data_IF_587990842348
#
_entry.id   IF_587990842348
#
_cell.length_a   1.000
_cell.length_b   1.000
_cell.length_c   1.000
_cell.angle_alpha   90.00
_cell.angle_beta   90.00
_cell.angle_gamma   90.00
#
_symmetry.space_group_name_H-M   'P 1'
#
loop_
_entity.id
_entity.type
_entity.pdbx_description
1 polymer ?
#
# COMPACT_ATOMS: atom_id res chain seq x y z
N UNK A 1 -32.51 -10.08 5.77
CA UNK A 1 -32.53 -11.29 5.04
C UNK A 1 -31.58 -12.06 5.03
N UNK A 2 -31.29 -13.05 6.05
CA UNK A 2 -30.10 -13.84 5.99
C UNK A 2 -30.25 -14.83 5.16
N UNK A 3 -29.52 -14.94 3.94
CA UNK A 3 -29.71 -16.32 3.38
C UNK A 3 -28.67 -17.22 4.01
N UNK A 4 -28.94 -18.40 3.63
CA UNK A 4 -28.30 -19.24 4.63
C UNK A 4 -27.33 -20.04 3.68
N UNK A 5 -25.94 -20.46 4.23
CA UNK A 5 -24.97 -20.65 3.83
C UNK A 5 -25.14 -22.05 2.57
N UNK A 6 -26.46 -22.58 2.49
CA UNK A 6 -26.68 -23.67 1.71
C UNK A 6 -27.12 -22.91 0.46
N UNK A 7 -26.80 -21.70 0.21
CA UNK A 7 -26.98 -21.62 -1.43
C UNK A 7 -25.79 -21.31 -2.19
N UNK A 8 -25.18 -21.30 -1.15
CA UNK A 8 -23.35 -20.84 -2.16
C UNK A 8 -22.63 -22.13 -2.29
N UNK A 9 -22.69 -23.30 -2.43
CA UNK A 9 -22.41 -24.70 -2.49
C UNK A 9 -22.74 -25.24 -3.50
N UNK A 10 -24.35 -24.96 -3.85
CA UNK A 10 -24.34 -25.46 -5.40
C UNK A 10 -23.79 -25.38 -6.92
N UNK A 11 -23.08 -23.83 -6.65
CA UNK A 11 -22.32 -23.54 -7.99
C UNK A 11 -21.19 -24.22 -8.16
N UNK A 12 -20.26 -25.00 -7.50
CA UNK A 12 -19.10 -25.39 -7.77
C UNK A 12 -18.98 -27.11 -8.07
N UNK A 13 -19.89 -27.61 -8.12
CA UNK A 13 -19.64 -29.58 -8.48
C UNK A 13 -19.62 -29.66 -10.11
N UNK A 14 -19.32 -28.98 -10.92
CA UNK A 14 -18.69 -29.59 -12.36
C UNK A 14 -17.29 -30.21 -12.18
N UNK A 15 -17.44 -31.71 -12.27
CA UNK A 15 -16.14 -32.29 -12.47
C UNK A 15 -16.51 -32.69 -13.65
N UNK A 16 -15.82 -32.89 -14.58
CA UNK A 16 -15.59 -33.09 -15.85
C UNK A 16 -16.26 -34.70 -16.56
N UNK A 17 -17.32 -35.17 -15.40
CA UNK A 17 -17.70 -36.22 -16.50
C UNK A 17 -19.29 -35.92 -15.98
N UNK A 18 -20.14 -34.70 -15.87
CA UNK A 18 -21.47 -34.84 -16.26
C UNK A 18 -22.25 -35.99 -15.01
N UNK A 19 -21.64 -36.00 -13.83
CA UNK A 19 -22.28 -36.88 -12.96
C UNK A 19 -22.89 -35.33 -11.74
N UNK A 20 -23.86 -35.15 -11.53
CA UNK A 20 -24.62 -34.97 -10.47
C UNK A 20 -24.25 -35.29 -9.14
N UNK A 21 -23.47 -35.16 -8.53
CA UNK A 21 -23.58 -35.53 -7.20
C UNK A 21 -24.41 -35.37 -6.46
N UNK A 22 -25.68 -36.11 -5.85
CA UNK A 22 -26.67 -35.66 -4.95
C UNK A 22 -26.05 -35.86 -3.84
N UNK A 23 -25.67 -34.54 -3.36
CA UNK A 23 -24.94 -34.66 -1.86
C UNK A 23 -26.19 -34.53 -0.34
N UNK A 24 -26.46 -35.75 0.25
CA UNK A 24 -27.45 -35.34 1.09
C UNK A 24 -27.13 -34.85 2.45
N UNK A 25 -27.76 -34.04 3.20
CA UNK A 25 -27.42 -33.01 3.93
C UNK A 25 -26.72 -33.87 5.03
N UNK A 26 -26.49 -34.94 5.59
CA UNK A 26 -26.02 -35.69 6.22
C UNK A 26 -24.22 -35.49 5.48
N UNK A 27 -23.68 -35.55 4.03
CA UNK A 27 -22.61 -36.00 4.11
C UNK A 27 -22.10 -34.19 3.91
N UNK A 28 -23.17 -32.72 3.77
CA UNK A 28 -22.67 -32.07 4.03
C UNK A 28 -21.75 -31.14 5.50
N UNK A 29 -22.51 -32.16 6.60
CA UNK A 29 -22.41 -31.99 7.87
C UNK A 29 -20.83 -32.98 8.32
N UNK A 30 -21.12 -33.66 7.20
CA UNK A 30 -19.61 -34.80 7.65
C UNK A 30 -18.17 -34.24 6.91
N UNK A 31 -18.85 -33.24 5.67
CA UNK A 31 -17.61 -32.57 5.35
C UNK A 31 -17.27 -31.11 6.58
N UNK A 32 -18.31 -30.27 6.50
CA UNK A 32 -18.04 -29.54 7.91
C UNK A 32 -17.21 -29.67 8.86
N UNK A 33 -17.26 -31.04 9.42
CA UNK A 33 -17.09 -31.68 10.59
C UNK A 33 -14.91 -32.02 9.95
N UNK A 34 -15.29 -32.57 8.83
CA UNK A 34 -13.68 -32.33 8.85
C UNK A 34 -12.79 -31.33 7.85
N UNK A 35 -13.88 -30.53 7.81
CA UNK A 35 -12.75 -29.17 7.53
C UNK A 35 -12.63 -28.69 8.48
N UNK A 36 -13.81 -28.32 9.62
CA UNK A 36 -13.21 -28.26 10.96
C UNK A 36 -12.17 -29.28 11.98
N UNK A 37 -12.01 -30.44 11.55
CA UNK A 37 -11.00 -31.07 12.10
C UNK A 37 -9.78 -30.49 11.52
N UNK A 38 -9.57 -30.15 10.04
CA UNK A 38 -8.62 -29.89 9.63
C UNK A 38 -8.09 -28.36 9.49
N UNK A 39 -8.67 -27.67 10.03
CA UNK A 39 -8.49 -26.17 10.31
C UNK A 39 -8.49 -26.16 11.76
N UNK A 40 -8.78 -26.75 12.42
CA UNK A 40 -8.88 -26.57 14.56
C UNK A 40 -8.14 -27.87 14.61
N UNK A 41 -7.31 -28.47 14.34
CA UNK A 41 -7.07 -30.01 14.78
C UNK A 41 -7.33 -29.41 16.48
N UNK A 42 -7.93 -31.10 17.21
CA UNK A 42 -7.87 -31.21 18.43
C UNK A 42 -6.61 -30.68 19.42
N UNK A 43 -6.54 -29.37 20.03
CA UNK A 43 -5.43 -29.27 21.09
C UNK A 43 -5.28 -30.66 21.82
N UNK A 44 -4.92 -31.39 21.56
CA UNK A 44 -4.16 -32.83 22.36
C UNK A 44 -3.06 -31.67 23.88
N UNK A 45 -4.37 -31.73 24.51
CA UNK A 45 -3.30 -31.32 25.89
C UNK A 45 -2.55 -32.33 26.26
N UNK A 46 -1.34 -32.03 25.67
CA UNK A 46 0.06 -33.07 26.52
C UNK A 46 -0.28 -33.05 27.76
N UNK A 47 -0.59 -34.00 28.78
CA UNK A 47 -0.51 -34.25 29.98
C UNK A 47 1.06 -34.07 30.25
N UNK A 48 1.33 -32.53 31.26
CA UNK A 48 2.51 -32.27 30.97
C UNK A 48 3.06 -33.57 32.25
N UNK A 49 4.15 -33.26 31.60
CA UNK A 49 5.30 -34.88 32.31
C UNK A 49 5.70 -34.02 33.64
N UNK A 50 5.64 -32.46 33.46
CA UNK A 50 6.50 -31.82 34.64
C UNK A 50 5.74 -30.51 35.49
N UNK A 51 5.07 -30.99 36.48
CA UNK A 51 4.35 -30.16 37.22
C UNK A 51 4.95 -28.73 37.97
N UNK A 52 6.12 -29.04 37.76
CA UNK A 52 6.96 -28.08 38.70
C UNK A 52 7.07 -26.89 37.44
N UNK A 53 6.69 -26.79 36.32
CA UNK A 53 6.66 -25.81 35.12
C UNK A 53 5.53 -24.45 35.60
N UNK A 54 4.25 -24.95 36.25
CA UNK A 54 3.63 -24.28 36.18
C UNK A 54 3.02 -23.91 37.76
N UNK A 55 4.24 -23.79 38.83
CA UNK A 55 4.20 -23.41 39.87
C UNK A 55 4.84 -21.75 39.94
N UNK A 56 4.99 -21.37 38.77
CA UNK A 56 5.62 -19.82 38.66
C UNK A 56 4.17 -19.17 38.63
N UNK A 57 3.78 -18.62 39.69
CA UNK A 57 2.44 -17.68 39.45
C UNK A 57 2.94 -15.87 38.31
N UNK A 58 1.66 -16.36 37.73
CA UNK A 58 1.74 -15.16 36.92
C UNK A 58 2.34 -13.94 37.41
N UNK A 59 3.90 -13.94 37.34
CA UNK A 59 4.27 -12.38 37.77
C UNK A 59 3.35 -11.13 36.78
N UNK A 60 2.61 -10.89 37.57
CA UNK A 60 2.27 -9.23 37.39
C UNK A 60 3.27 -8.66 36.20
N UNK A 61 2.76 -8.47 35.25
CA UNK A 61 3.45 -7.53 34.41
C UNK A 61 3.68 -6.42 35.15
N UNK A 62 4.88 -6.16 35.60
CA UNK A 62 5.66 -4.93 36.65
C UNK A 62 6.38 -4.28 35.34
N UNK A 63 5.92 -2.89 34.81
CA UNK A 63 5.95 -2.73 33.78
C UNK A 63 7.88 -2.28 34.22
N UNK A 64 8.51 -2.95 33.66
CA UNK A 64 9.86 -2.52 33.84
C UNK A 64 10.19 -1.14 33.39
N UNK A 65 10.79 -0.80 35.10
CA UNK A 65 10.63 0.84 35.21
C UNK A 65 11.85 1.37 33.75
N UNK A 66 11.60 1.95 32.83
CA UNK A 66 12.56 2.66 32.10
C UNK A 66 13.52 3.01 33.00
N UNK A 67 14.61 2.28 33.23
CA UNK A 67 15.46 3.31 34.04
C UNK A 67 15.76 4.61 33.82
N UNK A 68 15.60 5.43 34.06
CA UNK A 68 15.90 6.60 33.82
C UNK A 68 16.87 7.52 33.14
N UNK A 69 16.42 6.81 31.69
CA UNK A 69 16.53 8.26 30.30
C UNK A 69 15.35 9.15 31.12
N UNK A 70 15.52 10.11 32.01
CA UNK A 70 15.07 10.66 32.29
C UNK A 70 14.92 12.00 30.80
N UNK A 71 13.98 11.86 30.00
CA UNK A 71 13.34 12.78 29.09
C UNK A 71 12.95 14.30 29.89
N UNK A 72 14.07 14.97 30.45
CA UNK A 72 14.00 15.87 30.60
C UNK A 72 13.65 16.85 29.58
N UNK A 73 12.08 16.91 29.49
CA UNK A 73 11.66 17.87 28.74
C UNK A 73 12.37 19.22 28.50
N UNK A 74 13.17 19.08 27.53
CA UNK A 74 13.92 20.61 27.25
C UNK A 74 12.62 21.82 26.72
N UNK A 75 12.86 22.60 28.12
CA UNK A 75 11.82 23.74 28.33
C UNK A 75 11.84 23.95 27.25
N UNK A 76 10.98 23.86 26.21
CA UNK A 76 10.81 24.75 25.31
C UNK A 76 10.38 26.10 25.43
N UNK A 77 11.03 27.10 25.71
CA UNK A 77 10.86 28.33 26.01
C UNK A 77 9.93 28.93 24.38
N UNK A 78 8.48 29.00 24.97
CA UNK A 78 7.98 29.82 23.85
C UNK A 78 8.51 31.54 23.61
N UNK A 79 8.79 31.64 22.69
CA UNK A 79 9.04 33.14 21.84
C UNK A 79 7.64 33.64 21.84
N UNK A 80 7.12 34.37 22.80
CA UNK A 80 5.76 34.62 22.86
C UNK A 80 5.77 36.62 21.91
N UNK A 81 7.26 36.72 21.46
CA UNK A 81 7.03 37.53 20.42
C UNK A 81 6.81 37.57 19.36
N UNK A 82 6.96 36.34 19.35
CA UNK A 82 6.31 36.31 17.39
C UNK A 82 5.10 35.97 17.20
N UNK A 83 4.39 35.64 16.07
CA UNK A 83 3.12 35.83 15.67
C UNK A 83 3.09 34.05 15.82
N UNK A 84 2.17 33.63 16.52
CA UNK A 84 1.65 32.41 16.91
C UNK A 84 1.03 31.69 15.20
N UNK A 85 1.65 31.13 14.55
CA UNK A 85 0.58 30.97 13.59
C UNK A 85 -0.04 29.09 13.62
N UNK A 86 -0.95 29.40 12.73
CA UNK A 86 -2.09 28.02 12.85
C UNK A 86 -1.38 27.11 11.67
N UNK A 87 -1.10 25.76 12.44
CA UNK A 87 -0.69 24.96 11.39
C UNK A 87 -2.38 23.90 11.40
N UNK A 88 -2.66 24.24 9.99
CA UNK A 88 -4.09 23.45 9.90
C UNK A 88 -3.80 21.90 9.77
N UNK A 89 -4.54 21.28 11.02
CA UNK A 89 -4.30 19.86 11.20
C UNK A 89 -5.51 19.13 10.65
N UNK A 90 -5.71 17.80 9.93
CA UNK A 90 -6.80 17.19 9.81
C UNK A 90 -6.41 16.16 10.73
N UNK A 91 -7.75 16.00 11.50
CA UNK A 91 -7.56 14.61 12.59
C UNK A 91 -8.69 13.55 12.01
N UNK A 92 -8.11 12.61 12.56
CA UNK A 92 -9.35 11.12 12.35
C UNK A 92 -9.67 9.88 12.61
N UNK A 93 -10.37 8.98 12.92
CA UNK A 93 -9.99 7.60 12.58
C UNK A 93 -10.60 6.70 11.56
N UNK A 94 -9.92 5.85 10.99
CA UNK A 94 -9.88 5.24 10.30
C UNK A 94 -10.81 4.67 10.33
N UNK A 95 -11.78 3.69 9.67
CA UNK A 95 -13.11 2.31 9.48
C UNK A 95 -12.00 1.62 10.38
N UNK A 96 -10.80 1.38 10.20
CA UNK A 96 -10.12 0.02 11.24
C UNK A 96 -9.30 0.74 12.29
N UNK A 97 -10.16 1.75 12.93
CA UNK A 97 -9.70 2.22 13.86
C UNK A 97 -8.68 3.07 13.97
N UNK A 98 -7.39 3.10 13.14
CA UNK A 98 -6.40 3.32 13.32
C UNK A 98 -6.70 5.30 13.26
N UNK A 99 -5.72 5.89 13.92
CA UNK A 99 -5.54 7.46 14.29
C UNK A 99 -5.25 7.94 13.38
N UNK A 100 -5.54 9.12 12.90
CA UNK A 100 -5.11 9.96 11.56
C UNK A 100 -5.05 10.94 11.55
N UNK A 101 -3.18 11.28 11.39
CA UNK A 101 -3.31 13.10 11.24
C UNK A 101 -2.59 13.52 9.76
N UNK A 102 -3.56 14.70 9.33
CA UNK A 102 -2.87 15.45 7.85
C UNK A 102 -2.33 16.75 8.16
N UNK A 103 -1.35 16.91 7.14
CA UNK A 103 -0.96 18.05 7.57
C UNK A 103 -0.35 18.40 6.62
N UNK A 104 -1.36 19.36 6.24
CA UNK A 104 -0.82 19.82 4.58
C UNK A 104 0.46 20.80 4.33
N UNK A 105 0.96 20.42 3.31
CA UNK A 105 1.94 21.26 2.83
C UNK A 105 1.73 22.41 2.29
N UNK A 106 1.80 23.54 2.59
CA UNK A 106 1.63 24.97 1.71
C UNK A 106 2.56 25.06 1.10
N UNK A 107 2.03 25.27 -0.47
CA UNK A 107 2.93 25.53 -1.76
C UNK A 107 2.07 26.79 -2.25
N UNK A 108 3.37 27.09 -2.96
CA UNK A 108 2.57 28.42 -4.20
C UNK A 108 1.54 28.15 -4.93
N UNK A 109 0.52 29.13 -5.27
CA UNK A 109 -0.42 28.99 -6.29
C UNK A 109 0.04 28.56 -7.39
N UNK A 110 -0.61 27.60 -8.17
CA UNK A 110 0.14 27.15 -9.39
C UNK A 110 -0.81 27.68 -10.13
N UNK A 111 -0.64 27.99 -11.57
CA UNK A 111 -1.33 28.48 -12.74
C UNK A 111 -2.96 27.83 -12.95
N UNK A 112 -3.86 28.62 -12.79
CA UNK A 112 -4.92 27.91 -12.47
C UNK A 112 -5.53 26.63 -11.44
N UNK A 113 -4.79 26.81 -10.59
CA UNK A 113 -5.05 26.02 -9.55
C UNK A 113 -4.19 24.52 -9.44
N UNK A 114 -3.23 24.89 -11.10
CA UNK A 114 -2.57 23.18 -10.90
C UNK A 114 -1.12 23.55 -10.21
N UNK A 115 -1.59 22.49 -9.01
CA UNK A 115 -0.50 23.09 -7.90
C UNK A 115 -0.20 21.25 -7.11
N UNK A 116 1.31 21.39 -6.64
CA UNK A 116 1.18 19.98 -6.09
C UNK A 116 0.18 19.74 -4.90
N UNK A 117 -0.66 19.09 -4.44
CA UNK A 117 -1.41 18.46 -3.25
C UNK A 117 -0.18 17.68 -2.10
N UNK A 118 0.86 18.28 -1.50
CA UNK A 118 1.67 17.72 -0.77
C UNK A 118 0.98 17.89 0.63
N UNK A 119 1.18 16.36 1.37
CA UNK A 119 1.18 16.47 2.78
C UNK A 119 1.97 15.36 3.23
N UNK A 120 1.91 15.83 4.75
CA UNK A 120 2.25 15.04 6.11
C UNK A 120 0.94 14.19 6.43
N UNK A 121 1.15 12.50 6.23
CA UNK A 121 0.23 11.54 6.54
C UNK A 121 0.78 10.94 7.78
N UNK A 122 0.00 10.62 9.18
CA UNK A 122 0.16 9.78 9.92
C UNK A 122 -0.94 8.82 9.92
N UNK A 123 -0.77 7.27 10.08
CA UNK A 123 -1.87 6.56 10.74
C UNK A 123 -0.91 5.40 11.40
N UNK A 124 -1.56 5.68 12.58
CA UNK A 124 -1.09 4.58 14.04
C UNK A 124 -0.78 3.03 13.66
N UNK A 125 -1.78 2.19 12.16
CA UNK A 125 -1.37 1.17 11.90
C UNK A 125 0.11 0.87 10.85
N UNK A 126 0.04 2.40 10.24
CA UNK A 126 1.26 2.08 9.29
C UNK A 126 2.80 2.00 10.35
N UNK A 127 3.93 0.56 9.73
CA UNK A 127 5.42 0.60 10.05
C UNK A 127 5.83 1.84 9.93
N UNK A 128 7.09 1.62 9.80
CA UNK A 128 8.09 2.51 9.85
C UNK A 128 8.23 3.14 8.14
N UNK A 129 8.59 4.48 7.93
CA UNK A 129 8.25 4.97 7.05
C UNK A 129 9.24 5.73 6.54
N UNK A 130 9.62 6.56 5.47
CA UNK A 130 10.60 7.53 5.01
C UNK A 130 10.73 8.52 5.88
N UNK A 131 9.69 8.73 6.62
CA UNK A 131 9.44 10.02 7.64
C UNK A 131 9.46 9.97 8.80
N UNK A 132 9.32 8.43 9.17
CA UNK A 132 9.45 8.51 10.54
C UNK A 132 8.17 7.28 10.85
N UNK A 133 8.48 7.06 11.81
CA UNK A 133 7.40 5.80 12.18
C UNK A 133 5.53 5.97 11.78
N UNK A 134 4.84 5.37 11.53
CA UNK A 134 3.36 5.70 11.34
C UNK A 134 3.13 6.95 9.85
N UNK A 135 4.17 7.57 9.79
CA UNK A 135 4.44 8.78 9.09
C UNK A 135 5.09 8.89 7.31
N UNK A 136 4.04 9.37 6.53
CA UNK A 136 4.58 9.34 5.33
C UNK A 136 4.31 10.98 4.51
N UNK A 137 4.13 10.67 3.39
CA UNK A 137 4.20 12.07 2.14
C UNK A 137 2.78 11.62 1.43
N UNK A 138 2.14 12.39 1.71
CA UNK A 138 0.89 12.13 1.13
C UNK A 138 0.95 12.94 -0.45
N UNK A 139 -0.10 12.99 -0.90
CA UNK A 139 -0.74 13.45 -2.41
C UNK A 139 0.90 12.95 -3.18
N UNK A 140 1.46 11.88 -3.19
CA UNK A 140 2.37 11.31 -4.35
C UNK A 140 2.15 9.95 -4.71
N UNK A 141 1.81 10.09 -5.59
CA UNK A 141 1.01 8.96 -6.30
C UNK A 141 1.83 7.87 -6.74
N UNK A 142 1.73 6.53 -6.85
CA UNK A 142 2.50 5.31 -7.31
C UNK A 142 1.96 4.02 -8.20
N UNK A 143 2.39 3.82 -8.87
CA UNK A 143 1.78 2.42 -9.29
C UNK A 143 2.63 1.04 -8.72
N UNK A 144 2.26 0.15 -8.67
CA UNK A 144 2.63 -1.18 -7.99
C UNK A 144 2.83 -2.20 -8.03
N UNK A 145 3.62 -3.26 -8.43
CA UNK A 145 3.36 -4.55 -8.74
C UNK A 145 2.24 -5.18 -7.56
N UNK A 146 1.28 -6.05 -7.83
CA UNK A 146 0.18 -6.84 -6.64
C UNK A 146 0.46 -8.42 -7.21
N UNK A 147 0.17 -9.07 -6.50
CA UNK A 147 0.04 -10.43 -6.63
C UNK A 147 -1.12 -10.57 -7.41
N UNK A 148 -1.12 -11.25 -8.45
CA UNK A 148 -2.75 -12.11 -8.80
C UNK A 148 -3.93 -12.87 -7.93
N UNK A 149 -4.87 -12.40 -8.15
CA UNK A 149 -5.86 -13.21 -7.46
C UNK A 149 -6.90 -13.81 -8.42
N UNK A 150 -7.66 -14.88 -7.88
CA UNK A 150 -8.60 -15.46 -8.10
C UNK A 150 -9.75 -14.92 -8.89
N UNK A 151 -9.99 -13.41 -8.59
CA UNK A 151 -11.42 -13.09 -8.94
C UNK A 151 -11.23 -12.24 -10.12
N UNK A 152 -9.73 -11.48 -10.07
CA UNK A 152 -9.57 -10.85 -11.60
C UNK A 152 -8.31 -11.68 -12.86
N UNK A 153 -8.00 -12.54 -11.89
CA UNK A 153 -7.01 -12.84 -12.73
C UNK A 153 -7.14 -14.78 -12.57
N UNK A 154 -7.95 -15.14 -12.50
CA UNK A 154 -8.53 -16.86 -12.67
C UNK A 154 -7.47 -17.98 -11.73
N UNK A 155 -6.36 -17.10 -11.19
CA UNK A 155 -5.49 -17.62 -10.73
C UNK A 155 -4.75 -17.08 -9.85
N UNK A 156 -4.76 -17.67 -8.28
CA UNK A 156 -3.56 -17.16 -7.32
C UNK A 156 -2.37 -17.17 -7.50
N UNK A 157 -1.43 -15.76 -7.80
CA UNK A 157 -0.17 -15.75 -7.94
C UNK A 157 1.04 -14.79 -7.14
N UNK A 158 2.05 -14.93 -6.50
CA UNK A 158 2.87 -13.68 -6.21
C UNK A 158 3.12 -12.94 -7.05
N UNK A 159 3.72 -11.65 -7.46
CA UNK A 159 4.61 -10.77 -7.85
C UNK A 159 5.63 -11.70 -8.42
N UNK A 160 6.17 -11.79 -9.92
CA UNK A 160 7.18 -12.18 -10.52
C UNK A 160 7.95 -11.41 -10.44
N UNK A 161 7.72 -10.30 -10.84
CA UNK A 161 8.65 -9.25 -11.80
C UNK A 161 8.38 -9.32 -13.29
N UNK A 162 7.10 -9.94 -14.09
CA UNK A 162 6.89 -10.13 -15.32
C UNK A 162 5.85 -9.26 -15.68
N UNK A 163 5.90 -8.69 -16.74
CA UNK A 163 4.81 -8.53 -17.37
C UNK A 163 3.52 -8.84 -17.64
N UNK A 164 3.50 -9.98 -16.66
CA UNK A 164 2.09 -10.79 -16.51
C UNK A 164 1.56 -10.37 -15.30
N UNK A 165 2.79 -9.90 -14.20
CA UNK A 165 2.20 -9.27 -12.70
C UNK A 165 1.03 -8.41 -13.51
N UNK A 166 0.46 -8.20 -11.72
CA UNK A 166 -1.19 -7.26 -11.63
C UNK A 166 -0.44 -5.97 -11.20
N UNK A 167 -1.00 -4.85 -11.29
CA UNK A 167 -1.19 -3.55 -10.91
C UNK A 167 -1.61 -3.09 -10.34
N UNK A 168 -1.73 -2.59 -9.30
CA UNK A 168 -2.34 -0.72 -8.16
C UNK A 168 -2.07 0.46 -8.98
N UNK A 169 -3.00 1.24 -8.77
CA UNK A 169 -2.43 2.61 -8.78
C UNK A 169 -3.37 3.15 -7.72
N UNK A 170 -2.07 3.71 -6.66
CA UNK A 170 -2.18 4.17 -5.10
C UNK A 170 -3.54 3.06 -4.57
N UNK A 171 -3.87 1.36 -4.22
CA UNK A 171 -4.46 0.78 -4.04
C UNK A 171 -5.01 0.22 -4.84
N UNK A 172 -5.51 1.15 -5.50
CA UNK A 172 -6.85 0.37 -6.73
C UNK A 172 -6.32 -0.62 -8.03
N UNK A 173 -7.23 -1.55 -7.99
CA UNK A 173 -6.98 -2.36 -8.83
C UNK A 173 -6.44 -2.03 -10.50
N UNK A 174 -5.77 -2.51 -11.30
CA UNK A 174 -5.73 -2.08 -12.78
C UNK A 174 -6.16 -2.98 -12.98
N UNK A 175 -6.98 -3.47 -14.37
CA UNK A 175 -7.43 -4.54 -15.04
C UNK A 175 -7.18 -4.05 -16.47
N UNK A 176 -6.51 -5.12 -16.73
CA UNK A 176 -5.87 -5.64 -18.09
C UNK A 176 -7.15 -5.56 -19.26
N UNK A 177 -6.96 -4.68 -19.81
CA UNK A 177 -7.60 -4.54 -21.37
C UNK A 177 -7.58 -5.28 -22.16
N UNK A 178 -6.01 -4.87 -22.80
CA UNK A 178 -5.53 -5.23 -24.24
C UNK A 178 -4.15 -5.57 -24.15
N UNK A 179 -3.73 -6.60 -25.03
CA UNK A 179 -1.87 -6.18 -24.80
C UNK A 179 -1.22 -6.21 -26.32
N UNK A 180 -0.49 -5.29 -26.70
CA UNK A 180 0.66 -5.66 -28.06
C UNK A 180 1.63 -6.09 -27.53
N UNK A 181 2.32 -6.04 -29.08
CA UNK A 181 4.07 -5.79 -28.62
C UNK A 181 4.70 -4.90 -27.74
N UNK A 182 4.29 -3.84 -27.49
CA UNK A 182 4.72 -2.73 -26.95
C UNK A 182 4.24 -1.98 -25.83
N UNK A 183 2.86 -2.17 -26.02
CA UNK A 183 2.07 -1.56 -25.11
C UNK A 183 1.28 -2.80 -24.43
N UNK A 184 0.59 -2.06 -22.86
CA UNK A 184 -0.67 -3.25 -22.48
C UNK A 184 -1.39 -1.87 -22.37
N UNK A 185 -2.77 -2.20 -22.42
CA UNK A 185 -4.10 -0.93 -21.46
C UNK A 185 -4.32 -1.83 -20.55
N UNK A 186 -4.99 -0.94 -19.43
CA UNK A 186 -5.73 -1.18 -18.63
C UNK A 186 -6.37 0.03 -18.61
N UNK A 187 -7.72 -0.48 -17.38
CA UNK A 187 -8.22 0.34 -16.57
C UNK A 187 -8.85 0.30 -15.47
N UNK A 188 -8.59 1.43 -14.38
CA UNK A 188 -9.01 0.92 -12.57
C UNK A 188 -10.72 0.30 -12.85
N UNK A 189 -10.62 -0.52 -11.69
CA UNK A 189 -11.43 -0.87 -11.25
C UNK A 189 -12.65 -0.46 -11.65
N UNK A 190 -13.01 1.00 -11.15
CA UNK A 190 -14.34 2.06 -11.50
C UNK A 190 -14.43 1.98 -13.22
N UNK A 191 -13.50 1.83 -13.86
CA UNK A 191 -13.74 2.26 -15.49
C UNK A 191 -13.10 4.08 -15.96
N UNK A 192 -13.04 4.33 -14.45
CA UNK A 192 -12.69 5.59 -14.74
C UNK A 192 -11.33 6.12 -15.49
N UNK A 193 -10.35 5.60 -14.82
CA UNK A 193 -8.98 5.91 -15.15
C UNK A 193 -8.17 4.56 -16.45
N UNK A 194 -7.82 5.60 -17.54
CA UNK A 194 -7.02 4.80 -18.05
C UNK A 194 -5.66 4.82 -18.45
N UNK A 195 -4.75 3.68 -18.46
CA UNK A 195 -3.22 3.55 -17.91
C UNK A 195 -3.07 2.50 -19.47
N UNK A 196 -1.96 2.91 -19.82
CA UNK A 196 -1.07 2.20 -20.77
C UNK A 196 0.54 2.54 -20.46
N UNK A 197 0.49 0.88 -19.95
CA UNK A 197 1.84 0.16 -19.75
C UNK A 197 2.83 0.69 -21.05
N UNK A 198 3.97 0.76 -20.87
CA UNK A 198 4.91 0.57 -22.24
C UNK A 198 5.98 -0.38 -22.14
N UNK A 199 6.24 -0.83 -22.81
CA UNK A 199 7.17 -2.58 -23.05
C UNK A 199 8.32 -2.28 -23.56
N UNK A 200 9.36 -2.80 -23.15
CA UNK A 200 10.87 -3.12 -24.72
C UNK A 200 11.01 -4.87 -24.09
N UNK A 201 10.67 -5.27 -24.83
CA UNK A 201 10.16 -7.20 -24.58
C UNK A 201 9.28 -7.57 -23.52
N UNK A 202 9.75 -7.92 -22.20
CA UNK A 202 8.91 -8.20 -21.20
C UNK A 202 9.19 -7.75 -20.32
N UNK A 203 9.93 -6.49 -20.32
CA UNK A 203 10.13 -5.23 -18.92
C UNK A 203 9.24 -4.18 -19.29
N UNK A 204 8.20 -4.16 -18.54
CA UNK A 204 7.53 -2.88 -18.86
C UNK A 204 8.26 -1.52 -17.74
N UNK A 205 8.27 -1.08 -19.10
CA UNK A 205 9.14 0.24 -19.02
C UNK A 205 8.60 1.61 -17.65
N UNK A 206 7.68 2.11 -18.26
CA UNK A 206 7.15 3.32 -17.40
C UNK A 206 5.34 2.92 -17.65
N UNK A 207 4.53 4.05 -17.13
CA UNK A 207 3.27 3.67 -17.85
C UNK A 207 2.48 5.74 -17.68
N UNK A 208 1.56 5.67 -18.59
CA UNK A 208 1.00 6.57 -18.79
C UNK A 208 -0.72 6.52 -18.25
N UNK A 209 -1.04 7.49 -17.43
CA UNK A 209 -2.57 7.63 -16.96
C UNK A 209 -3.26 8.90 -17.35
N UNK A 210 -4.27 8.47 -17.50
CA UNK A 210 -5.29 9.50 -17.88
C UNK A 210 -6.57 9.77 -17.19
N UNK A 211 -6.35 10.63 -16.22
CA UNK A 211 -8.01 10.83 -15.63
C UNK A 211 -8.91 11.58 -15.92
N UNK A 212 -10.01 11.59 -15.55
CA UNK A 212 -11.67 12.26 -16.14
C UNK A 212 -11.59 13.67 -16.41
N UNK A 213 -10.12 14.32 -15.74
CA UNK A 213 -10.14 15.36 -15.63
C UNK A 213 -9.45 16.16 -16.22
N UNK A 214 -8.68 15.29 -17.28
CA UNK A 214 -8.16 15.32 -18.25
C UNK A 214 -6.39 16.08 -17.99
N UNK A 215 -6.19 15.46 -16.64
CA UNK A 215 -5.04 15.72 -16.52
C UNK A 215 -4.13 14.11 -16.65
N UNK A 216 -3.14 14.14 -17.43
CA UNK A 216 -1.89 13.11 -17.34
C UNK A 216 -0.88 12.80 -16.52
N UNK A 217 -0.65 11.79 -16.20
CA UNK A 217 0.37 11.37 -15.22
C UNK A 217 1.14 10.49 -16.11
N UNK A 218 2.39 10.88 -15.91
CA UNK A 218 3.53 9.42 -16.48
C UNK A 218 4.27 8.81 -15.41
N UNK A 219 4.36 7.39 -14.77
CA UNK A 219 4.70 6.79 -13.85
C UNK A 219 6.43 5.79 -14.02
N UNK A 220 6.81 6.05 -13.14
CA UNK A 220 8.11 5.31 -13.40
C UNK A 220 9.11 6.27 -14.79
N UNK A 221 10.48 5.13 -14.96
CA UNK A 221 10.99 5.83 -16.26
C UNK A 221 11.34 5.53 -17.56
N UNK A 222 11.09 5.71 -18.77
CA UNK A 222 11.54 5.20 -19.90
C UNK A 222 12.97 4.63 -20.42
N UNK A 223 14.01 4.76 -19.27
CA UNK A 223 15.13 4.19 -19.17
C UNK A 223 15.17 2.90 -18.34
N UNK A 224 14.41 2.45 -17.69
CA UNK A 224 14.37 1.13 -16.71
C UNK A 224 14.66 0.16 -18.02
N UNK A 225 16.00 -0.66 -17.06
CA UNK A 225 16.00 -1.32 -18.13
C UNK A 225 15.12 -2.80 -17.08
N UNK A 226 15.02 -2.97 -16.43
CA UNK A 226 14.35 -4.18 -15.29
C UNK A 226 12.94 -3.94 -15.21
N UNK A 227 11.96 -4.98 -14.97
CA UNK A 227 10.74 -4.92 -14.36
C UNK A 227 10.86 -4.25 -12.81
N UNK A 228 10.43 -3.53 -12.42
CA UNK A 228 10.63 -2.98 -11.02
C UNK A 228 9.47 -2.92 -10.28
N UNK A 229 9.74 -3.24 -8.93
CA UNK A 229 8.28 -3.09 -7.90
C UNK A 229 7.15 -1.53 -8.05
N UNK A 230 8.00 -0.95 -8.17
CA UNK A 230 7.86 0.51 -7.80
C UNK A 230 7.65 0.93 -8.95
N UNK A 231 6.36 1.72 -9.65
CA UNK A 231 6.72 3.10 -10.43
C UNK A 231 6.10 4.48 -9.28
N UNK A 232 6.76 5.28 -9.48
CA UNK A 232 6.47 6.48 -8.61
C UNK A 232 6.13 7.29 -9.78
N UNK A 233 5.23 8.59 -9.61
CA UNK A 233 4.93 9.60 -10.14
C UNK A 233 6.09 10.30 -10.72
N UNK A 234 5.99 10.83 -12.39
CA UNK A 234 7.72 11.26 -12.05
C UNK A 234 6.85 12.57 -13.30
N UNK A 235 5.95 13.09 -13.38
CA UNK A 235 5.48 14.09 -13.83
C UNK A 235 3.78 14.30 -13.93
N UNK A 236 2.89 15.43 -13.85
CA UNK A 236 1.58 14.98 -14.00
C UNK A 236 1.32 16.52 -14.97
N UNK A 237 0.67 16.38 -15.72
CA UNK A 237 0.33 17.52 -17.00
C UNK A 237 -1.00 17.47 -16.70
N UNK A 238 -1.44 19.03 -17.14
CA UNK A 238 -2.88 19.23 -17.25
C UNK A 238 -2.99 19.88 -19.03
N UNK A 239 -4.51 19.96 -19.19
CA UNK A 239 -4.80 20.03 -20.80
C UNK A 239 -4.16 21.25 -21.23
N UNK A 240 -3.37 22.11 -20.42
CA UNK A 240 -2.55 23.04 -20.92
C UNK A 240 -1.63 23.19 -21.04
N UNK A 241 -0.93 21.90 -20.70
CA UNK A 241 0.59 21.70 -20.75
C UNK A 241 1.32 22.33 -19.53
N UNK A 242 0.80 22.60 -18.34
CA UNK A 242 1.01 23.00 -16.92
C UNK A 242 1.73 21.70 -16.49
N UNK A 243 3.11 21.63 -15.59
CA UNK A 243 3.88 20.37 -15.47
C UNK A 243 4.09 21.11 -14.08
N UNK A 244 3.77 19.31 -12.96
CA UNK A 244 3.81 19.23 -12.05
C UNK A 244 5.34 17.94 -12.10
N UNK A 245 6.72 18.15 -11.73
CA UNK A 245 7.62 17.58 -12.43
C UNK A 245 8.20 16.86 -10.61
N UNK A 246 8.35 15.35 -10.49
CA UNK A 246 9.01 14.87 -9.56
C UNK A 246 10.06 14.57 -9.43
N UNK A 247 11.17 14.45 -8.48
CA UNK A 247 12.11 13.96 -8.80
C UNK A 247 12.86 12.90 -7.47
N UNK A 248 12.98 11.77 -7.97
CA UNK A 248 13.75 10.77 -7.08
C UNK A 248 15.00 10.55 -6.88
N UNK A 249 15.65 10.61 -5.89
CA UNK A 249 17.22 9.63 -6.12
C UNK A 249 16.44 8.33 -5.79
N UNK A 250 17.40 7.18 -6.29
CA UNK A 250 16.77 5.82 -6.47
C UNK A 250 18.27 5.19 -5.74
N UNK A 251 17.55 4.21 -4.47
CA UNK A 251 19.13 3.91 -4.11
C UNK A 251 18.29 2.03 -3.81
N UNK A 252 19.23 1.32 -4.30
CA UNK A 252 18.74 0.00 -3.78
C UNK A 252 17.13 -0.58 -4.50
N UNK A 253 16.89 -0.08 -5.46
CA UNK A 253 15.18 -0.28 -5.63
C UNK A 253 14.51 0.75 -4.77
N UNK A 254 14.70 1.10 -3.98
CA UNK A 254 14.16 2.39 -3.13
C UNK A 254 14.23 3.87 -3.63
N UNK A 255 12.94 4.49 -3.62
CA UNK A 255 12.84 5.91 -4.26
C UNK A 255 12.24 6.81 -3.62
N UNK A 256 13.23 7.53 -3.25
CA UNK A 256 13.12 9.04 -2.02
C UNK A 256 12.56 10.35 -2.81
N UNK A 257 11.87 10.44 -2.47
CA UNK A 257 11.52 11.90 -3.39
C UNK A 257 12.25 12.94 -2.71
N UNK A 258 12.63 13.71 -3.30
CA UNK A 258 13.65 14.81 -3.34
C UNK A 258 13.49 15.96 -3.88
N UNK A 259 12.64 16.66 -4.42
CA UNK A 259 12.09 17.54 -5.12
C UNK A 259 10.77 17.27 -5.89
N UNK A 260 9.66 18.56 -5.97
CA UNK A 260 8.54 19.02 -6.82
C UNK A 260 8.64 20.25 -6.90
N UNK A 261 8.83 20.26 -8.37
CA UNK A 261 8.89 21.44 -9.29
C UNK A 261 7.70 21.81 -9.83
N UNK A 262 6.97 22.68 -10.07
CA UNK A 262 6.28 23.37 -11.06
C UNK A 262 5.93 24.95 -11.08
N UNK A 263 6.03 25.02 -12.04
CA UNK A 263 5.47 26.87 -12.61
C UNK A 263 6.42 27.59 -12.24
N UNK A 264 7.99 27.50 -11.86
CA UNK A 264 9.22 27.84 -11.58
C UNK A 264 8.98 27.78 -10.00
N UNK A 265 8.38 27.25 -9.76
CA UNK A 265 7.83 26.89 -7.73
C UNK A 265 8.94 26.02 -7.82
N UNK A 266 9.38 25.35 -6.22
CA UNK A 266 9.87 23.80 -6.40
C UNK A 266 9.60 23.60 -4.56
N UNK A 267 9.21 22.59 -4.33
CA UNK A 267 9.53 22.05 -2.84
C UNK A 267 10.22 20.96 -2.72
N UNK A 268 11.31 20.94 -1.73
CA UNK A 268 12.35 20.50 -1.75
C UNK A 268 12.71 19.44 -0.39
N UNK A 269 13.03 18.08 -0.67
CA UNK A 269 12.97 17.32 0.82
C UNK A 269 14.09 16.95 1.14
N UNK A 270 14.87 17.40 2.57
CA UNK A 270 15.65 17.12 2.85
C UNK A 270 15.83 16.03 4.16
N UNK A 271 16.85 14.72 3.71
CA UNK A 271 16.68 13.86 5.04
C UNK A 271 17.89 13.84 5.44
N UNK A 272 17.63 13.76 6.68
CA UNK A 272 18.68 13.18 7.59
C UNK A 272 19.87 12.32 7.16
N UNK A 273 21.15 12.26 7.23
CA UNK A 273 22.09 11.19 6.31
C UNK A 273 22.03 9.97 7.43
N UNK A 274 22.24 9.95 8.78
CA UNK A 274 21.58 8.85 9.90
C UNK A 274 20.42 8.78 10.32
N UNK A 275 19.60 7.75 10.88
CA UNK A 275 18.19 7.61 11.86
C UNK A 275 18.99 7.02 12.55
N UNK A 276 18.12 6.98 14.04
CA UNK A 276 18.36 5.96 14.97
C UNK A 276 17.86 4.61 14.69
N UNK A 277 16.31 4.77 13.72
CA UNK A 277 15.76 3.89 13.53
C UNK A 277 15.35 3.39 12.06
N UNK A 278 16.67 3.11 12.01
CA UNK A 278 16.86 2.98 9.93
C UNK A 278 15.29 1.74 9.82
N UNK A 279 14.88 1.90 8.31
CA UNK A 279 14.14 1.16 7.70
C UNK A 279 14.84 0.23 7.04
N UNK A 280 14.92 -0.92 7.51
CA UNK A 280 15.10 -1.90 6.29
C UNK A 280 14.39 -2.58 5.41
N UNK A 281 14.40 -3.13 4.60
CA UNK A 281 13.29 -3.94 3.74
C UNK A 281 14.23 -4.73 2.56
N UNK A 282 13.67 -6.14 2.65
CA UNK A 282 14.19 -6.82 1.79
C UNK A 282 12.97 -7.21 0.33
N UNK A 283 11.86 -6.33 -0.10
CA UNK A 283 11.20 -5.77 -0.74
C UNK A 283 11.80 -6.38 -2.37
N UNK A 284 12.79 -5.83 -2.37
CA UNK A 284 13.77 -6.02 -3.81
C UNK A 284 14.60 -7.26 -3.93
N UNK A 285 14.59 -8.22 -3.40
CA UNK A 285 15.42 -8.97 -3.38
C UNK A 285 16.57 -8.69 -3.51
N UNK A 286 17.44 -7.90 -2.49
CA UNK A 286 19.00 -7.66 -2.10
C UNK A 286 19.37 -8.12 -0.89
#
# INVERSE_FOLDING_TARGET
>A
MFMSPSSYLCAQGVAENNQFFDWKESDYKAYEDSLLKALYPPVIAKTAENPERFSQQPQAFVPKAISDNTYVPTTVTIDKSKAVGEIPIQTGVSPTGAKTYTVPIQVYPGINGFEPQLSLAYNSQQGNGIVGIGWGIGGVQSIMRTSRNIYYDGKPQGALRTKADAFVLDGMRLIKISENATTINYESEQGNIKVKAFLSGDVVKYFEVFYPNGTKGIFGYASNTSNKIFYPIVSLSDLRNNQILYTYVEQENHYRLTKVAYNGASVEFQYQASRPDPLVSFIGGA
#
